data_IF_264262000340
#
_entry.id   IF_264262000340
#
_cell.length_a   1.000
_cell.length_b   1.000
_cell.length_c   1.000
_cell.angle_alpha   90.00
_cell.angle_beta   90.00
_cell.angle_gamma   90.00
#
_symmetry.space_group_name_H-M   'P 1'
#
loop_
_entity.id
_entity.type
_entity.pdbx_description
1 polymer ?
#
# COMPACT_ATOMS: atom_id res chain seq x y z
N UNK A 1 19.05 4.52 -4.69
CA UNK A 1 19.79 4.18 -5.22
C UNK A 1 21.35 4.28 -4.21
N UNK A 2 21.87 3.06 -4.59
CA UNK A 2 23.34 3.08 -3.55
C UNK A 2 23.99 4.00 -4.42
N UNK A 3 25.13 5.14 -3.96
CA UNK A 3 26.50 5.81 -4.29
C UNK A 3 26.84 5.48 -5.33
N UNK A 4 27.05 3.81 -4.92
CA UNK A 4 27.85 3.26 -6.15
C UNK A 4 27.51 2.88 -7.61
N UNK A 5 26.25 3.07 -8.25
CA UNK A 5 25.71 3.19 -9.49
C UNK A 5 25.67 4.65 -10.23
N UNK A 6 25.74 5.98 -9.07
CA UNK A 6 25.85 6.83 -9.35
C UNK A 6 27.90 6.96 -9.80
N UNK A 7 28.45 7.07 -9.16
CA UNK A 7 30.21 7.04 -9.15
C UNK A 7 30.41 6.10 -10.77
N UNK A 8 29.86 4.44 -10.78
CA UNK A 8 30.48 4.13 -11.91
C UNK A 8 30.03 4.67 -13.16
N UNK A 9 28.78 5.54 -13.57
CA UNK A 9 28.31 6.62 -14.41
C UNK A 9 28.96 7.62 -14.62
N UNK A 10 29.70 7.81 -13.81
CA UNK A 10 30.38 8.95 -13.52
C UNK A 10 31.98 8.44 -14.25
N UNK A 11 32.63 7.68 -13.90
CA UNK A 11 33.75 7.27 -13.94
C UNK A 11 33.63 6.76 -15.65
N UNK A 12 32.72 6.09 -16.13
CA UNK A 12 32.27 6.06 -17.57
C UNK A 12 31.47 6.93 -18.55
N UNK A 13 31.44 8.04 -18.10
CA UNK A 13 31.40 9.35 -18.67
C UNK A 13 32.83 9.80 -18.72
N UNK A 14 33.59 10.27 -17.82
CA UNK A 14 35.12 10.64 -17.74
C UNK A 14 35.89 9.85 -18.55
N UNK A 15 35.52 8.31 -19.03
CA UNK A 15 36.50 7.98 -19.93
C UNK A 15 36.24 7.31 -20.95
N UNK A 16 34.79 7.49 -21.39
CA UNK A 16 34.07 7.39 -23.09
C UNK A 16 34.51 9.19 -23.65
N UNK A 17 33.85 10.09 -22.64
CA UNK A 17 33.84 11.55 -23.27
C UNK A 17 32.61 11.59 -23.87
N UNK A 18 32.04 12.86 -24.05
CA UNK A 18 30.57 13.40 -24.97
C UNK A 18 29.71 13.40 -24.52
N UNK A 19 29.43 13.08 -22.86
CA UNK A 19 27.79 13.27 -21.98
C UNK A 19 28.58 13.22 -20.38
N UNK A 20 27.84 14.03 -19.78
CA UNK A 20 28.17 14.57 -18.41
C UNK A 20 27.04 14.00 -17.64
N UNK A 21 27.44 13.11 -16.14
CA UNK A 21 26.14 12.61 -15.51
C UNK A 21 26.08 13.94 -14.40
N UNK A 22 24.86 13.82 -14.08
CA UNK A 22 24.39 14.95 -12.75
C UNK A 22 23.52 14.26 -11.92
N UNK A 23 23.42 14.48 -10.86
CA UNK A 23 22.18 13.98 -9.29
C UNK A 23 21.78 14.96 -9.05
N UNK A 24 20.42 15.10 -9.03
CA UNK A 24 19.53 16.63 -9.12
C UNK A 24 18.43 15.74 -8.47
N UNK A 25 17.83 15.98 -7.22
CA UNK A 25 16.39 15.89 -6.77
C UNK A 25 16.28 14.36 -6.99
N UNK A 26 17.03 13.12 -6.70
CA UNK A 26 16.76 11.43 -6.85
C UNK A 26 16.98 10.94 -8.31
N UNK A 27 17.32 11.67 -9.37
CA UNK A 27 17.27 12.05 -10.39
C UNK A 27 19.19 11.88 -11.04
N UNK A 28 19.16 10.96 -11.74
CA UNK A 28 20.60 10.62 -12.65
C UNK A 28 20.28 11.48 -13.80
N UNK A 29 20.86 12.85 -14.19
CA UNK A 29 20.05 13.62 -15.34
C UNK A 29 21.42 13.22 -16.30
N UNK A 30 21.33 13.13 -17.19
CA UNK A 30 22.48 12.67 -18.49
C UNK A 30 22.37 14.11 -19.31
N UNK A 31 23.45 14.78 -19.36
CA UNK A 31 23.49 15.52 -20.53
C UNK A 31 25.03 15.58 -22.00
N UNK A 32 24.29 15.88 -23.12
CA UNK A 32 25.68 16.21 -24.29
C UNK A 32 25.23 16.91 -25.02
N UNK A 33 26.03 17.78 -25.26
CA UNK A 33 25.71 18.95 -26.34
C UNK A 33 24.80 19.46 -26.17
N UNK A 34 24.02 20.17 -24.65
CA UNK A 34 23.13 20.71 -24.72
C UNK A 34 21.75 19.98 -24.78
N UNK A 35 22.25 18.81 -24.92
CA UNK A 35 20.50 17.99 -24.21
C UNK A 35 20.65 17.38 -22.88
N UNK A 36 19.30 17.57 -22.30
CA UNK A 36 19.22 17.07 -21.16
C UNK A 36 18.22 15.87 -20.87
N UNK A 37 19.11 14.42 -20.50
CA UNK A 37 18.40 13.34 -21.03
C UNK A 37 17.88 13.24 -19.32
N UNK A 38 16.60 13.12 -19.52
CA UNK A 38 16.26 12.85 -17.87
C UNK A 38 15.71 11.42 -18.12
N UNK A 39 16.61 10.51 -16.79
CA UNK A 39 16.40 9.17 -16.68
C UNK A 39 14.85 9.18 -15.75
N UNK A 40 14.05 8.98 -16.45
CA UNK A 40 13.20 8.57 -15.63
C UNK A 40 13.36 7.40 -13.93
N UNK A 41 12.84 7.82 -13.13
CA UNK A 41 12.97 6.58 -11.98
C UNK A 41 13.17 5.69 -12.27
N UNK A 42 13.98 4.75 -12.29
CA UNK A 42 13.80 3.71 -12.58
C UNK A 42 12.87 3.10 -11.47
N UNK A 43 12.34 1.90 -11.96
CA UNK A 43 10.57 1.32 -11.61
C UNK A 43 11.24 0.89 -9.79
N UNK A 44 13.07 1.23 -9.61
CA UNK A 44 12.50 0.46 -8.32
C UNK A 44 13.03 1.69 -6.95
N UNK A 45 12.66 2.86 -7.83
CA UNK A 45 13.13 4.38 -6.81
C UNK A 45 11.78 4.70 -6.55
N UNK A 46 11.04 3.67 -5.48
CA UNK A 46 9.87 4.31 -4.88
C UNK A 46 10.01 5.59 -3.83
N UNK A 47 9.32 6.25 -3.94
CA UNK A 47 9.21 7.33 -2.80
C UNK A 47 8.08 7.20 -2.13
N UNK A 48 8.28 7.28 -0.80
CA UNK A 48 7.14 6.72 0.45
C UNK A 48 6.93 8.32 0.93
N UNK A 49 5.78 8.69 -0.23
CA UNK A 49 5.35 10.32 0.11
C UNK A 49 4.44 10.46 1.46
N UNK A 50 4.01 11.47 2.31
CA UNK A 50 3.69 11.62 3.28
C UNK A 50 2.06 11.26 3.08
N UNK A 51 1.36 11.51 2.08
CA UNK A 51 0.07 10.63 1.43
C UNK A 51 0.18 9.12 1.91
N UNK A 52 1.39 8.75 0.84
CA UNK A 52 1.32 7.10 1.35
C UNK A 52 1.72 6.79 3.00
N UNK A 53 2.37 7.67 3.49
CA UNK A 53 2.18 7.23 4.77
C UNK A 53 1.13 7.11 5.60
N UNK A 54 0.71 8.27 5.43
CA UNK A 54 -0.52 8.98 6.50
C UNK A 54 -1.63 7.46 5.87
N UNK A 55 -1.91 6.98 4.67
CA UNK A 55 -2.84 5.96 4.09
C UNK A 55 -2.24 4.96 4.98
N UNK A 56 -1.10 4.50 5.10
CA UNK A 56 -1.05 3.16 5.58
C UNK A 56 -1.13 3.19 7.02
N UNK A 57 -0.65 4.54 8.06
CA UNK A 57 -1.06 4.68 9.14
C UNK A 57 -2.25 4.61 9.80
N UNK A 58 -3.36 5.19 8.82
CA UNK A 58 -4.87 5.13 9.03
C UNK A 58 -5.76 3.89 8.43
N UNK A 59 -5.37 3.63 7.44
CA UNK A 59 -6.17 2.40 6.63
C UNK A 59 -5.38 1.35 6.61
N UNK A 60 -4.03 0.93 6.86
CA UNK A 60 -3.22 -0.25 7.22
C UNK A 60 -3.48 -0.75 7.94
N UNK A 61 -3.74 0.13 9.02
CA UNK A 61 -4.55 -0.82 10.91
C UNK A 61 -5.50 -1.80 10.36
N UNK A 62 -6.02 -1.48 9.19
CA UNK A 62 -7.63 -2.34 9.26
C UNK A 62 -7.02 -3.73 8.56
N UNK A 63 -6.08 -3.46 7.50
CA UNK A 63 -5.74 -4.23 6.44
C UNK A 63 -5.40 -5.39 7.75
N UNK A 64 -5.69 -6.60 7.22
CA UNK A 64 -5.52 -7.91 8.06
C UNK A 64 -4.01 -8.40 8.20
N UNK A 65 -3.32 -8.87 9.06
CA UNK A 65 -1.89 -9.43 8.46
C UNK A 65 -2.34 -10.51 7.35
N UNK A 66 -1.12 -10.54 6.75
CA UNK A 66 -0.63 -11.37 5.20
C UNK A 66 0.70 -11.67 4.52
N UNK A 67 0.33 -12.46 3.99
CA UNK A 67 1.42 -12.70 2.69
C UNK A 67 0.54 -12.78 1.29
N UNK A 68 1.60 -12.80 0.58
CA UNK A 68 1.64 -13.00 -0.78
C UNK A 68 0.03 -14.52 -1.00
N UNK A 69 0.34 -15.59 -0.45
CA UNK A 69 -0.47 -16.64 -0.41
C UNK A 69 -1.89 -16.42 0.23
N UNK A 70 -2.02 -15.93 1.10
CA UNK A 70 -2.91 -15.73 1.95
C UNK A 70 -4.12 -14.80 0.89
N UNK A 71 -3.27 -13.74 0.12
CA UNK A 71 -4.44 -12.47 -1.00
C UNK A 71 -5.72 -13.75 -1.67
N UNK A 72 -5.61 -15.28 -1.60
CA UNK A 72 -6.09 -15.71 -2.50
C UNK A 72 -7.37 -16.93 -1.33
N UNK A 73 -7.17 -16.91 0.07
CA UNK A 73 -8.03 -17.73 1.16
C UNK A 73 -9.21 -16.50 1.20
N UNK A 74 -10.65 -17.16 1.48
CA UNK A 74 -11.47 -16.58 1.74
C UNK A 74 -11.39 -16.21 3.16
N UNK A 75 -10.43 -16.71 3.96
CA UNK A 75 -10.82 -15.71 5.14
C UNK A 75 -10.16 -14.31 5.29
N UNK A 76 -8.77 -14.09 4.70
CA UNK A 76 -8.21 -12.98 4.16
C UNK A 76 -9.18 -12.03 3.43
N UNK A 77 -9.85 -12.83 2.74
CA UNK A 77 -10.96 -11.68 1.68
C UNK A 77 -12.27 -11.47 3.06
N UNK A 78 -12.81 -12.03 3.48
CA UNK A 78 -13.80 -12.22 4.68
C UNK A 78 -13.18 -10.65 5.25
N UNK A 79 -12.35 -11.11 6.56
CA UNK A 79 -11.45 -10.21 7.02
C UNK A 79 -11.31 -9.07 6.75
N UNK A 80 -10.50 -8.79 5.50
CA UNK A 80 -10.53 -7.60 4.55
C UNK A 80 -11.79 -6.89 4.38
N UNK A 81 -12.83 -7.25 3.39
CA UNK A 81 -14.12 -6.92 3.89
C UNK A 81 -14.60 -6.42 5.38
N UNK A 82 -14.83 -7.49 5.90
CA UNK A 82 -15.00 -7.18 7.40
C UNK A 82 -14.69 -5.66 7.85
N UNK A 83 -13.27 -6.12 8.19
CA UNK A 83 -12.51 -4.61 8.50
C UNK A 83 -12.28 -3.22 7.83
N UNK A 84 -11.95 -3.51 7.06
CA UNK A 84 -11.65 -2.46 6.21
C UNK A 84 -12.46 -1.90 5.39
N UNK A 85 -13.77 -2.02 5.34
CA UNK A 85 -15.24 -1.27 4.75
C UNK A 85 -16.08 -0.76 6.25
N UNK A 86 -15.77 -1.51 7.30
CA UNK A 86 -16.25 -0.86 8.28
C UNK A 86 -15.71 0.27 9.42
N UNK A 87 -14.08 0.15 9.36
CA UNK A 87 -13.74 0.90 10.45
C UNK A 87 -12.51 1.82 9.54
N UNK A 88 -12.09 1.40 8.35
CA UNK A 88 -10.44 1.83 7.69
C UNK A 88 -11.00 2.79 6.42
N UNK A 89 -12.47 3.19 6.20
CA UNK A 89 -12.51 3.67 4.85
C UNK A 89 -12.43 5.24 5.07
N UNK A 90 -12.49 5.94 6.39
CA UNK A 90 -12.02 7.15 6.57
C UNK A 90 -13.32 8.27 5.95
N UNK A 91 -13.78 7.77 4.91
CA UNK A 91 -14.96 8.30 4.43
C UNK A 91 -16.00 8.45 5.69
N UNK A 92 -16.89 9.22 4.75
CA UNK A 92 -18.29 9.07 5.68
C UNK A 92 -19.09 8.43 5.25
N UNK A 93 -18.89 7.64 6.30
CA UNK A 93 -19.77 5.94 6.22
C UNK A 93 -20.94 6.32 6.50
N UNK A 94 -21.58 7.42 6.86
CA UNK A 94 -23.05 7.65 7.06
C UNK A 94 -23.86 7.57 5.79
N UNK A 95 -22.83 7.45 5.14
CA UNK A 95 -23.82 7.45 3.44
C UNK A 95 -23.67 6.12 3.42
N UNK A 96 -22.83 5.13 3.56
CA UNK A 96 -23.24 3.55 3.68
C UNK A 96 -23.72 2.69 4.51
N UNK A 97 -24.27 3.27 5.76
CA UNK A 97 -25.58 2.84 6.68
C UNK A 97 -26.59 2.55 6.52
N UNK A 98 -27.18 1.78 5.66
CA UNK A 98 -28.50 1.29 5.87
C UNK A 98 -28.88 0.56 6.52
N UNK A 99 -30.05 -0.16 7.02
CA UNK A 99 -30.63 -0.50 7.96
C UNK A 99 -29.86 -1.44 8.77
N UNK A 100 -28.94 -0.93 9.59
CA UNK A 100 -27.85 -1.64 10.45
C UNK A 100 -26.73 -2.64 9.45
N UNK A 101 -26.45 -2.24 8.11
CA UNK A 101 -25.62 -2.60 7.77
C UNK A 101 -24.89 -1.31 7.14
N UNK A 102 -23.42 -1.17 6.62
CA UNK A 102 -22.45 -1.15 5.75
C UNK A 102 -22.75 -1.61 4.61
N UNK A 103 -22.97 -0.81 3.36
CA UNK A 103 -23.37 -1.43 2.36
C UNK A 103 -22.50 -1.22 1.05
N UNK A 104 -21.58 -1.88 0.52
CA UNK A 104 -20.46 -1.45 -0.44
C UNK A 104 -21.34 -2.34 -1.78
N UNK A 105 -21.01 -2.11 -3.28
CA UNK A 105 -20.98 -2.64 -4.31
C UNK A 105 -19.85 -3.19 -4.11
N UNK A 106 -20.28 -4.94 -5.00
CA UNK A 106 -19.08 -5.38 -5.44
C UNK A 106 -17.46 -5.15 -5.80
N UNK A 107 -18.25 -4.34 -7.25
CA UNK A 107 -17.36 -3.75 -7.75
C UNK A 107 -16.33 -2.99 -7.14
N UNK A 108 -17.21 -1.60 -6.39
CA UNK A 108 -16.35 -1.19 -5.29
C UNK A 108 -14.91 -2.07 -4.75
N UNK A 109 -15.65 -3.05 -3.63
CA UNK A 109 -14.87 -4.15 -3.50
C UNK A 109 -14.01 -4.36 -4.36
N UNK A 110 -14.11 -5.23 -5.22
CA UNK A 110 -12.61 -5.22 -5.89
C UNK A 110 -12.08 -4.45 -6.81
N UNK A 111 -12.45 -3.56 -6.87
CA UNK A 111 -11.41 -2.24 -7.31
C UNK A 111 -10.90 -2.13 -6.32
N UNK A 112 -11.29 -1.47 -5.40
CA UNK A 112 -10.31 -1.15 -4.38
C UNK A 112 -9.29 -2.53 -3.58
N UNK A 113 -9.78 -3.74 -3.82
CA UNK A 113 -8.73 -4.94 -3.43
C UNK A 113 -7.49 -4.98 -4.63
N UNK A 114 -7.92 -5.03 -5.70
CA UNK A 114 -7.31 -4.78 -6.95
C UNK A 114 -6.28 -3.91 -6.68
N UNK A 115 -6.54 -2.68 -6.12
CA UNK A 115 -5.98 -1.30 -5.99
C UNK A 115 -4.96 -1.26 -5.05
N UNK A 116 -5.67 -2.13 -3.85
CA UNK A 116 -4.45 -2.55 -2.47
C UNK A 116 -3.28 -3.24 -2.90
N UNK A 117 -3.56 -4.59 -3.43
CA UNK A 117 -3.05 -5.96 -3.75
C UNK A 117 -2.65 -6.60 -4.98
N UNK A 118 -2.81 -5.47 -6.04
CA UNK A 118 -2.18 -5.47 -7.25
C UNK A 118 -2.78 -7.46 -7.73
N UNK A 119 -3.63 -7.89 -7.29
CA UNK A 119 -4.51 -9.35 -7.72
C UNK A 119 -5.99 -9.00 -7.63
N UNK A 120 -6.46 -9.98 -8.84
CA UNK A 120 -7.98 -9.68 -8.37
C UNK A 120 -8.42 -10.50 -7.43
N UNK A 121 -9.62 -9.98 -6.49
CA UNK A 121 -10.40 -10.48 -5.70
C UNK A 121 -10.78 -11.86 -5.79
N UNK A 122 -10.27 -12.84 -5.19
CA UNK A 122 -11.39 -14.05 -5.08
C UNK A 122 -12.53 -13.93 -5.43
N UNK A 123 -13.51 -15.33 -5.87
CA UNK A 123 -15.28 -15.02 -5.93
C UNK A 123 -15.05 -15.33 -4.07
N UNK A 124 -15.88 -14.25 -3.63
CA UNK A 124 -16.77 -14.46 -2.20
C UNK A 124 -18.23 -13.90 -1.90
N UNK A 125 -19.23 -15.22 -2.24
CA UNK A 125 -20.51 -14.99 -2.14
C UNK A 125 -21.13 -15.30 -0.58
N UNK A 126 -20.38 -15.17 0.39
CA UNK A 126 -21.04 -15.05 1.96
C UNK A 126 -22.55 -15.41 2.05
N UNK A 127 -23.54 -16.29 2.60
CA UNK A 127 -24.81 -16.28 2.27
C UNK A 127 -25.82 -16.32 3.69
N UNK A 128 -24.57 -16.95 4.78
CA UNK A 128 -25.14 -17.37 5.43
C UNK A 128 -24.01 -16.76 7.08
N UNK A 129 -22.92 -15.88 6.68
CA UNK A 129 -22.26 -15.00 7.53
C UNK A 129 -22.72 -13.91 8.31
N UNK A 130 -23.03 -13.82 9.84
CA UNK A 130 -23.53 -13.03 9.94
C UNK A 130 -22.60 -11.26 9.93
N UNK A 131 -21.42 -11.58 9.91
CA UNK A 131 -20.53 -10.23 9.92
C UNK A 131 -20.78 -9.67 8.44
N UNK A 132 -20.07 -10.50 6.94
CA UNK A 132 -20.44 -9.98 5.76
C UNK A 132 -21.56 -11.02 5.31
N UNK A 133 -22.52 -10.40 4.88
CA UNK A 133 -23.30 -10.93 4.12
C UNK A 133 -23.47 -10.63 2.26
N UNK A 134 -23.71 -11.53 1.64
CA UNK A 134 -23.86 -10.73 -0.15
C UNK A 134 -24.79 -11.11 -0.42
N UNK A 135 -25.84 -9.90 -0.66
CA UNK A 135 -27.08 -9.69 -1.52
C UNK A 135 -27.09 -8.76 -2.60
N UNK A 136 -28.06 -9.16 -3.72
CA UNK A 136 -28.36 -8.30 -4.62
C UNK A 136 -27.23 -7.63 -5.70
N UNK A 137 -25.84 -8.07 -5.13
CA UNK A 137 -24.40 -7.36 -5.63
C UNK A 137 -23.65 -6.45 -4.79
N UNK A 138 -24.02 -6.94 -3.67
CA UNK A 138 -23.52 -5.36 -3.03
C UNK A 138 -22.96 -6.74 -1.68
N UNK A 139 -21.92 -6.20 -0.51
CA UNK A 139 -21.64 -6.51 0.63
C UNK A 139 -22.63 -5.95 1.45
N UNK A 140 -23.41 -6.58 2.74
CA UNK A 140 -24.09 -6.19 4.03
C UNK A 140 -23.22 -5.83 4.85
N UNK A 141 -22.41 -5.50 5.18
CA UNK A 141 -21.24 -5.10 6.41
C UNK A 141 -21.72 -5.00 7.91
N UNK A 142 -21.72 -5.84 8.76
CA UNK A 142 -22.15 -5.71 10.33
C UNK A 142 -21.09 -4.69 10.43
N UNK A 143 -21.58 -3.63 11.91
CA UNK A 143 -20.70 -3.03 12.62
C UNK A 143 -19.63 -3.33 13.32
N UNK A 144 -18.22 -3.33 13.22
CA UNK A 144 -17.22 -4.19 13.79
C UNK A 144 -16.63 -2.76 14.62
N UNK A 145 -16.08 -3.07 15.86
CA UNK A 145 -15.13 -2.51 16.56
C UNK A 145 -13.52 -3.16 16.70
N UNK A 146 -12.76 -2.96 16.11
CA UNK A 146 -11.73 -3.28 16.15
C UNK A 146 -10.45 -2.59 17.39
N UNK A 147 -11.08 -1.60 17.95
CA UNK A 147 -10.04 -0.59 18.64
C UNK A 147 -9.51 0.18 18.14
N UNK A 148 -9.34 1.26 19.09
CA UNK A 148 -8.38 2.40 18.52
C UNK A 148 -7.00 2.55 18.76
N UNK A 149 -6.51 1.72 17.48
CA UNK A 149 -5.33 1.11 17.55
C UNK A 149 -4.69 2.28 16.60
N UNK A 150 -3.13 2.54 16.47
CA UNK A 150 -2.85 3.35 15.65
C UNK A 150 -1.06 2.99 15.46
N UNK A 151 -1.00 3.69 13.94
CA UNK A 151 0.37 3.16 13.46
C UNK A 151 1.34 4.84 13.76
N UNK A 152 2.37 4.55 13.94
CA UNK A 152 3.25 5.37 14.27
C UNK A 152 4.35 5.23 13.16
N UNK A 153 4.49 5.74 12.34
CA UNK A 153 6.15 5.78 11.46
C UNK A 153 7.29 5.47 12.19
N UNK A 154 7.88 4.80 12.03
CA UNK A 154 8.97 4.77 12.26
C UNK A 154 9.82 4.35 10.98
N UNK A 155 10.14 3.90 10.41
CA UNK A 155 11.20 3.70 9.14
C UNK A 155 10.68 3.07 7.41
N UNK A 156 11.31 3.72 6.73
CA UNK A 156 11.32 2.83 5.28
C UNK A 156 12.31 2.47 4.36
N UNK A 157 12.24 1.15 4.27
CA UNK A 157 14.35 1.16 3.95
C UNK A 157 13.60 -0.03 2.24
N UNK A 158 14.24 0.85 1.33
CA UNK A 158 14.50 -0.08 -0.10
C UNK A 158 14.88 -1.68 0.51
N UNK A 159 14.49 -2.01 -0.52
CA UNK A 159 14.85 -3.55 -0.93
C UNK A 159 15.02 -4.02 -2.28
N UNK A 160 15.28 -5.25 -2.63
CA UNK A 160 15.77 -5.62 -3.89
C UNK A 160 14.70 -5.61 -4.86
N UNK A 161 12.96 -5.62 -4.65
CA UNK A 161 11.68 -5.45 -5.04
C UNK A 161 10.76 -4.45 -4.76
N UNK A 162 11.01 -3.94 -3.72
CA UNK A 162 10.27 -2.88 -3.19
C UNK A 162 10.74 -2.06 -2.11
N UNK A 163 9.77 -2.08 -1.37
CA UNK A 163 10.36 -0.74 -0.03
C UNK A 163 9.72 -1.32 1.30
N UNK A 164 10.51 -1.86 2.31
CA UNK A 164 9.84 -2.03 3.86
C UNK A 164 9.62 -0.95 4.49
N UNK A 165 8.65 -0.83 4.67
CA UNK A 165 8.01 0.33 5.99
C UNK A 165 7.01 0.04 6.80
N UNK A 166 8.10 0.50 8.29
CA UNK A 166 7.78 -0.11 9.90
C UNK A 166 7.15 1.36 10.25
N UNK A 167 5.64 0.83 11.58
CA UNK A 167 5.34 1.55 11.97
C UNK A 167 5.38 0.72 13.29
N UNK A 168 5.38 1.39 14.22
CA UNK A 168 5.31 1.01 15.46
C UNK A 168 3.82 1.02 15.73
N UNK A 169 2.57 0.07 17.02
CA UNK A 169 1.32 0.15 16.79
C UNK A 169 1.44 0.07 18.04
N UNK A 170 0.09 0.88 18.36
CA UNK A 170 -0.28 1.41 19.85
C UNK A 170 -1.86 1.46 20.01
N UNK A 171 -2.46 1.28 21.18
CA UNK A 171 -3.54 1.73 21.31
C UNK A 171 -3.57 3.57 21.88
N UNK A 172 -4.92 3.83 21.65
CA UNK A 172 -5.01 4.98 22.63
C UNK A 172 -4.65 4.98 23.94
N UNK A 173 -4.32 3.98 24.58
CA UNK A 173 -3.85 4.41 25.95
C UNK A 173 -2.36 4.39 26.03
N UNK A 174 -1.30 4.47 24.64
CA UNK A 174 -0.48 4.09 24.45
C UNK A 174 0.40 2.65 24.94
N UNK A 175 -0.18 1.80 24.85
CA UNK A 175 0.35 0.52 25.09
C UNK A 175 0.65 -0.29 23.67
N UNK A 176 2.02 -0.65 23.72
CA UNK A 176 3.05 -1.44 22.63
C UNK A 176 2.71 -2.27 22.13
N UNK A 177 2.22 -2.92 20.91
CA UNK A 177 1.77 -3.75 20.52
C UNK A 177 3.33 -4.39 19.58
N UNK A 178 3.79 -3.32 19.28
CA UNK A 178 4.95 -3.98 18.71
C UNK A 178 5.39 -3.02 17.50
N UNK A 179 5.96 -3.74 16.19
CA UNK A 179 6.01 -3.28 15.23
C UNK A 179 5.41 -3.85 13.73
N UNK A 180 4.91 -3.63 12.99
CA UNK A 180 4.19 -3.46 12.01
C UNK A 180 4.93 -3.37 10.40
N UNK A 181 5.10 -4.29 9.70
CA UNK A 181 5.99 -4.29 8.35
C UNK A 181 5.15 -4.13 7.41
N UNK A 182 4.94 -3.62 6.54
CA UNK A 182 4.67 -3.17 5.44
C UNK A 182 5.42 -3.53 4.02
N UNK A 183 5.19 -4.50 3.25
CA UNK A 183 5.93 -4.44 1.87
C UNK A 183 5.62 -4.01 0.90
N UNK A 184 5.92 -3.34 0.43
CA UNK A 184 5.53 -2.06 -0.59
C UNK A 184 6.09 -2.36 -1.98
N UNK A 185 5.02 -2.63 -3.51
CA UNK A 185 6.35 -2.74 -4.38
C UNK A 185 5.80 -1.66 -5.34
N UNK A 186 6.43 -1.06 -6.23
CA UNK A 186 5.90 -0.15 -7.25
C UNK A 186 4.68 -0.61 -8.02
N UNK A 187 3.85 0.52 -8.33
CA UNK A 187 2.79 0.05 -9.17
C UNK A 187 1.83 1.19 -10.15
N UNK A 188 1.61 0.81 -11.33
CA UNK A 188 1.41 1.82 -12.00
C UNK A 188 -0.41 1.57 -12.04
N UNK A 189 -0.79 2.21 -10.64
CA UNK A 189 -2.06 2.98 -10.37
C UNK A 189 -2.03 3.95 -9.48
N UNK A 190 -3.57 4.06 -9.10
CA UNK A 190 -3.48 5.81 -8.39
C UNK A 190 -2.61 5.75 -7.16
N UNK A 191 -2.39 4.92 -6.06
CA UNK A 191 -1.51 4.49 -5.33
C UNK A 191 -0.07 4.86 -5.29
N UNK A 192 0.25 4.42 -6.58
CA UNK A 192 1.83 4.08 -6.82
C UNK A 192 2.39 3.28 -6.58
N UNK A 193 1.67 2.31 -5.78
CA UNK A 193 2.19 1.20 -5.26
C UNK A 193 1.07 -0.04 -5.03
N UNK A 194 1.82 -1.15 -4.67
CA UNK A 194 0.87 -2.24 -4.05
C UNK A 194 1.21 -2.88 -2.84
N UNK A 195 0.39 -3.33 -1.86
CA UNK A 195 0.98 -3.77 -0.79
C UNK A 195 0.54 -5.58 -1.01
N UNK A 196 2.16 -6.31 -0.94
CA UNK A 196 2.27 -7.20 -0.93
C UNK A 196 2.44 -8.50 0.02
N UNK A 197 2.56 -7.59 1.13
CA UNK A 197 2.47 -8.22 3.12
C UNK A 197 2.52 -7.45 3.81
N UNK A 198 1.91 -7.57 4.61
CA UNK A 198 1.79 -6.89 6.28
C UNK A 198 2.21 -7.80 7.15
N UNK A 199 3.20 -7.61 8.39
CA UNK A 199 3.87 -8.52 8.82
C UNK A 199 4.14 -8.09 10.42
N UNK A 200 4.00 -9.03 11.93
CA UNK A 200 4.63 -7.91 12.74
C UNK A 200 6.40 -8.23 12.71
#
# INVERSE_FOLDING_TARGET
>A
MTGSTYFKLRDIADTVGGFNVDFNNNTIQLSKDGYVYETKPSKNDFVLDDNAKSFLAKQGYVIPYFTQNDLKSEDFVKNFIFYYYTEGYGADMSTQYKNGYFEWSENSVRDTYKSLFGVDMPEYHPTDNSSVLYENGNYKISVSNRGDGRYEFISAENVNDGMNVMFKETDSTGTDFGTVTFHLVPADNSNGYIITQKTN
#
